data_IF_293389866749
#
_entry.id   IF_293389866749
#
_cell.length_a   1.000
_cell.length_b   1.000
_cell.length_c   1.000
_cell.angle_alpha   90.00
_cell.angle_beta   90.00
_cell.angle_gamma   90.00
#
_symmetry.space_group_name_H-M   'P 1'
#
loop_
_entity.id
_entity.type
_entity.pdbx_description
1 polymer ?
#
# COMPACT_ATOMS: atom_id res chain seq x y z
N UNK A 1 -1.81 2.46 -13.00
CA UNK A 1 -2.36 1.76 -11.91
C UNK A 1 -3.55 1.59 -12.03
N UNK A 2 -4.16 0.41 -11.66
CA UNK A 2 -5.19 -0.52 -12.45
C UNK A 2 -6.75 0.40 -11.41
N UNK A 3 -7.98 0.69 -11.72
CA UNK A 3 -9.17 1.01 -10.85
C UNK A 3 -8.85 0.17 -9.89
N UNK A 4 -8.53 -1.75 -9.94
CA UNK A 4 -8.87 -2.37 -9.21
C UNK A 4 -7.78 -2.75 -8.05
N UNK A 5 -6.75 -2.03 -8.17
CA UNK A 5 -5.65 -1.93 -7.28
C UNK A 5 -5.94 -1.53 -6.06
N UNK A 6 -5.58 -2.39 -4.66
CA UNK A 6 -5.88 -1.71 -3.31
C UNK A 6 -4.71 -1.10 -2.42
N UNK A 7 -3.16 -1.55 -3.04
CA UNK A 7 -1.84 -0.85 -3.28
C UNK A 7 -1.46 0.17 -3.86
N UNK A 8 -0.58 0.83 -3.76
CA UNK A 8 0.02 1.67 -5.01
C UNK A 8 1.83 1.30 -4.47
N UNK A 9 2.72 2.11 -5.52
CA UNK A 9 4.21 1.87 -5.31
C UNK A 9 4.87 3.36 -5.28
N UNK A 10 5.73 3.88 -4.04
CA UNK A 10 5.88 5.15 -3.93
C UNK A 10 7.37 5.70 -4.47
N UNK A 11 7.21 6.23 -5.63
CA UNK A 11 7.95 6.68 -6.47
C UNK A 11 8.63 8.10 -6.34
N UNK A 12 8.46 8.20 -5.03
CA UNK A 12 9.26 9.72 -4.53
C UNK A 12 9.98 9.40 -3.40
N UNK A 13 11.34 9.87 -3.59
CA UNK A 13 12.12 9.43 -2.22
C UNK A 13 11.79 10.20 -0.87
N UNK A 14 11.72 11.25 -1.02
CA UNK A 14 11.02 11.75 0.00
C UNK A 14 9.92 10.71 1.07
N UNK A 15 10.34 10.99 2.27
CA UNK A 15 10.12 9.49 3.47
C UNK A 15 9.04 10.39 4.43
N UNK A 16 9.00 11.68 4.30
CA UNK A 16 8.56 12.82 5.15
C UNK A 16 7.11 13.38 4.69
N UNK A 17 6.72 12.98 3.27
CA UNK A 17 5.45 12.87 2.44
C UNK A 17 4.44 12.38 3.09
N UNK A 18 3.29 12.43 3.25
CA UNK A 18 1.97 11.87 4.10
C UNK A 18 0.62 12.32 3.02
N UNK A 19 0.96 12.71 2.22
CA UNK A 19 -0.22 12.90 0.94
C UNK A 19 0.12 12.27 -0.33
N UNK A 20 -0.63 10.99 -0.91
CA UNK A 20 0.04 10.34 -2.41
C UNK A 20 -0.47 11.81 -3.15
N UNK A 21 0.17 11.98 -4.30
CA UNK A 21 -0.26 12.51 -5.63
C UNK A 21 -1.36 12.56 -5.74
N UNK A 22 -2.86 12.05 -5.69
CA UNK A 22 -4.03 11.93 -5.51
C UNK A 22 -4.82 12.47 -4.47
N UNK A 23 -4.23 13.01 -3.14
CA UNK A 23 -4.79 12.90 -2.26
C UNK A 23 -4.99 11.90 -1.18
N UNK A 24 -4.68 10.79 -1.53
CA UNK A 24 -4.71 9.66 -0.52
C UNK A 24 -3.34 10.27 0.50
N UNK A 25 -3.92 9.49 1.75
CA UNK A 25 -2.61 9.75 2.74
C UNK A 25 -1.72 8.42 2.82
N UNK A 26 -0.30 8.81 3.30
CA UNK A 26 0.24 7.99 3.26
C UNK A 26 1.45 7.92 4.51
N UNK A 27 1.75 6.97 5.09
CA UNK A 27 2.34 6.71 6.93
C UNK A 27 4.02 7.22 6.67
N UNK A 28 4.42 7.84 7.28
CA UNK A 28 5.63 8.36 7.24
C UNK A 28 6.80 7.07 6.86
N UNK A 29 7.66 7.58 6.52
CA UNK A 29 8.91 6.52 7.08
C UNK A 29 9.17 5.58 5.67
N UNK A 30 7.90 5.31 4.95
CA UNK A 30 7.80 4.42 3.82
C UNK A 30 8.39 4.40 2.92
N UNK A 31 9.90 3.71 2.42
CA UNK A 31 11.00 4.00 1.40
C UNK A 31 10.53 4.01 -0.03
N UNK A 32 10.87 4.54 -0.74
CA UNK A 32 11.13 4.55 -2.19
C UNK A 32 11.08 2.91 -2.72
N UNK A 33 9.90 2.93 -3.65
CA UNK A 33 9.90 1.25 -4.73
C UNK A 33 8.64 0.64 -3.06
N UNK A 34 8.55 0.91 -1.61
CA UNK A 34 7.82 0.17 -0.96
C UNK A 34 6.59 0.30 -1.51
N UNK A 35 5.57 -0.53 -0.93
CA UNK A 35 4.19 -0.21 -0.68
C UNK A 35 3.06 0.20 -0.12
N UNK A 36 2.36 1.36 -0.54
CA UNK A 36 1.37 1.70 0.68
C UNK A 36 -0.22 1.46 0.52
N UNK A 37 -1.37 1.41 1.18
CA UNK A 37 -2.01 0.50 1.16
C UNK A 37 -3.04 1.68 0.26
N UNK A 38 -4.24 1.42 -0.94
CA UNK A 38 -4.94 2.89 -1.08
C UNK A 38 -6.26 2.52 -0.37
N UNK A 39 -6.22 1.55 -0.03
CA UNK A 39 -7.71 1.33 1.19
C UNK A 39 -7.51 0.19 2.00
N UNK A 40 -7.93 0.35 3.27
CA UNK A 40 -8.24 -0.58 4.37
C UNK A 40 -8.67 -2.23 3.53
N UNK A 41 -7.43 -2.69 4.05
CA UNK A 41 -7.20 -4.24 4.02
C UNK A 41 -7.24 -4.86 5.18
N UNK A 42 -8.20 -5.78 5.27
CA UNK A 42 -8.57 -6.67 6.15
C UNK A 42 -7.54 -8.15 6.42
N UNK A 43 -7.41 -8.59 7.51
CA UNK A 43 -6.35 -9.91 7.17
C UNK A 43 -7.15 -11.14 6.33
N UNK A 44 -6.74 -11.80 5.57
CA UNK A 44 -6.75 -12.21 4.65
C UNK A 44 -7.38 -12.25 3.70
N UNK A 45 -7.62 -10.87 3.27
CA UNK A 45 -7.84 -10.33 2.22
C UNK A 45 -7.16 -10.28 0.98
N UNK A 46 -7.41 -9.93 -0.20
CA UNK A 46 -5.85 -9.98 -1.50
C UNK A 46 -5.87 -8.68 -1.39
N UNK A 47 -4.20 -9.25 -1.90
CA UNK A 47 -3.32 -7.45 -2.12
C UNK A 47 -3.56 -7.62 -3.63
N UNK A 48 -4.29 -6.06 -4.19
CA UNK A 48 -4.02 -6.53 -5.39
C UNK A 48 -3.57 -5.30 -6.00
N UNK A 49 -2.40 -5.83 -7.00
CA UNK A 49 -1.48 -4.76 -7.66
C UNK A 49 -1.62 -5.28 -9.58
N UNK A 50 -1.66 -4.44 -10.06
CA UNK A 50 -2.00 -4.33 -11.40
C UNK A 50 -3.44 -5.30 -12.15
N UNK A 51 -4.33 -5.54 -11.02
CA UNK A 51 -5.37 -6.39 -10.72
C UNK A 51 -4.64 -7.64 -10.61
N UNK A 52 -3.99 -8.27 -10.41
CA UNK A 52 -3.39 -9.22 -10.05
C UNK A 52 -3.17 -9.66 -8.43
N UNK A 53 -3.56 -10.57 -7.85
CA UNK A 53 -3.53 -10.72 -6.72
C UNK A 53 -1.76 -11.59 -6.44
N UNK A 54 -1.25 -10.42 -5.56
CA UNK A 54 0.68 -10.00 -5.36
C UNK A 54 0.72 -10.51 -3.94
N UNK A 55 -0.76 -11.02 -3.11
CA UNK A 55 -0.56 -11.31 -2.14
C UNK A 55 -1.74 -11.51 -0.96
N UNK A 56 -1.66 -12.03 0.73
CA UNK A 56 -2.24 -11.80 1.04
C UNK A 56 -2.17 -11.11 2.37
N UNK A 57 -2.83 -10.10 3.23
CA UNK A 57 -2.58 -9.87 4.11
C UNK A 57 -2.76 -10.41 5.25
N UNK A 58 -1.52 -10.54 6.08
CA UNK A 58 -1.35 -11.45 7.39
C UNK A 58 -1.52 -10.72 8.69
N UNK A 59 -2.70 -9.71 8.71
CA UNK A 59 -3.35 -8.62 9.77
C UNK A 59 -3.98 -7.71 9.04
N UNK A 60 -5.37 -6.83 10.19
CA UNK A 60 -5.12 -5.55 9.10
C UNK A 60 -4.24 -4.73 9.04
N UNK A 61 -4.48 -4.13 7.77
CA UNK A 61 -3.53 -3.27 6.96
C UNK A 61 -4.78 -1.71 7.01
N UNK A 62 -4.37 -0.83 7.47
CA UNK A 62 -4.92 0.85 7.65
C UNK A 62 -4.51 1.29 5.94
N UNK A 63 -5.71 2.58 5.44
CA UNK A 63 -5.20 3.31 4.29
C UNK A 63 -4.02 3.80 4.74
N UNK A 64 -2.83 4.03 3.44
CA UNK A 64 -1.65 4.43 3.96
C UNK A 64 -0.56 3.94 4.71
N UNK A 65 -1.43 2.84 4.99
CA UNK A 65 0.19 1.99 5.59
C UNK A 65 0.97 1.24 4.93
N UNK A 66 1.80 0.69 5.71
CA UNK A 66 3.43 0.40 4.45
C UNK A 66 2.88 -0.96 4.55
N UNK A 67 2.88 -1.47 2.95
CA UNK A 67 2.61 -2.97 2.36
C UNK A 67 3.88 -3.43 2.35
N UNK A 68 4.21 -4.59 3.11
CA UNK A 68 5.70 -5.51 2.93
C UNK A 68 5.80 -6.60 3.17
N UNK A 69 6.45 -7.31 3.15
CA UNK A 69 6.69 -9.02 4.08
C UNK A 69 6.04 -8.92 5.34
N UNK A 70 5.78 -8.14 6.45
CA UNK A 70 5.79 -8.29 7.55
C UNK A 70 4.34 -8.13 8.21
N UNK A 71 3.42 -7.34 6.96
CA UNK A 71 1.65 -7.28 7.27
C UNK A 71 1.00 -8.41 5.89
N UNK A 72 2.02 -8.86 4.49
CA UNK A 72 2.09 -9.60 3.51
C UNK A 72 2.14 -10.78 3.30
N UNK A 73 1.43 -11.67 2.40
CA UNK A 73 2.24 -12.88 2.32
C UNK A 73 1.81 -13.63 1.03
#
# INVERSE_FOLDING_TARGET
MHPGDNVTTLLDSRHEITVLADGGPVAKGILFGHKAALAAIAKGADILKYNVIIGRATRDIEVGEHVHVHNCR
#
